data_IF_448845046219
#
_entry.id   IF_448845046219
#
_cell.length_a   1.000
_cell.length_b   1.000
_cell.length_c   1.000
_cell.angle_alpha   90.00
_cell.angle_beta   90.00
_cell.angle_gamma   90.00
#
_symmetry.space_group_name_H-M   'P 1'
#
loop_
_entity.id
_entity.type
_entity.pdbx_description
1 polymer ?
#
# COMPACT_ATOMS: atom_id res chain seq x y z
N UNK A 1 -16.50 -1.02 26.16
CA UNK A 1 -14.99 -2.17 26.05
C UNK A 1 -13.76 -1.37 25.55
N UNK A 2 -12.67 -0.40 25.82
CA UNK A 2 -11.79 0.03 25.23
C UNK A 2 -10.97 -0.45 25.04
N UNK A 3 -10.87 -1.28 23.77
CA UNK A 3 -9.63 -1.18 23.24
C UNK A 3 -8.67 -0.68 22.47
N UNK A 4 -8.11 -0.23 23.24
CA UNK A 4 -6.69 0.60 22.66
C UNK A 4 -5.78 0.03 21.76
N UNK A 5 -5.44 -0.44 20.74
CA UNK A 5 -4.49 -0.60 20.11
C UNK A 5 -3.47 0.05 19.61
N UNK A 6 -2.17 -0.07 20.30
CA UNK A 6 -0.93 1.00 20.00
C UNK A 6 -0.69 1.24 18.71
N UNK A 7 -1.43 1.50 17.49
CA UNK A 7 -1.29 0.87 16.24
C UNK A 7 -0.27 1.79 15.19
N UNK A 8 0.13 2.43 15.88
CA UNK A 8 1.37 3.50 15.12
C UNK A 8 1.99 3.85 15.97
N UNK A 9 3.48 3.42 16.33
CA UNK A 9 4.39 4.13 17.44
C UNK A 9 5.52 4.46 16.96
N UNK A 10 6.15 5.45 17.07
CA UNK A 10 6.99 6.27 17.01
C UNK A 10 7.76 6.55 17.84
N UNK A 11 9.27 5.97 18.02
CA UNK A 11 9.83 6.24 19.23
C UNK A 11 11.33 7.21 18.72
N UNK A 12 11.31 8.33 19.28
CA UNK A 12 12.92 9.00 18.80
C UNK A 12 13.60 9.85 19.83
N UNK A 13 14.61 10.07 20.01
CA UNK A 13 15.77 9.79 20.73
C UNK A 13 16.32 11.23 20.46
N UNK A 14 16.34 11.70 18.96
CA UNK A 14 17.29 12.70 18.85
C UNK A 14 17.03 13.86 19.46
N UNK A 15 18.50 14.55 19.63
CA UNK A 15 17.92 15.84 20.49
C UNK A 15 17.74 15.84 22.23
N UNK A 16 17.62 14.02 23.04
CA UNK A 16 17.79 13.87 24.09
C UNK A 16 18.85 13.72 24.55
N UNK A 17 19.06 13.61 25.67
CA UNK A 17 18.42 14.40 26.79
C UNK A 17 17.92 16.11 26.72
N UNK A 18 17.59 16.47 26.95
CA UNK A 18 16.59 18.10 26.79
C UNK A 18 17.36 18.94 27.76
N UNK A 19 18.55 19.41 27.99
CA UNK A 19 19.20 20.23 28.99
C UNK A 19 18.17 21.19 29.55
N UNK A 20 18.41 21.44 30.96
CA UNK A 20 16.88 22.10 31.85
C UNK A 20 17.53 23.77 31.56
N UNK A 21 16.26 24.54 31.01
CA UNK A 21 16.57 25.90 30.07
C UNK A 21 16.47 26.10 28.86
N UNK A 22 16.57 24.50 28.20
CA UNK A 22 16.82 24.50 26.48
C UNK A 22 15.00 23.85 25.90
N UNK A 23 15.11 24.15 24.56
CA UNK A 23 13.92 24.03 23.86
C UNK A 23 14.05 22.94 22.85
N UNK A 24 13.25 21.70 23.01
CA UNK A 24 13.05 21.33 21.43
C UNK A 24 11.66 21.04 20.57
N UNK A 25 12.14 21.48 19.68
CA UNK A 25 10.96 21.37 18.50
C UNK A 25 10.89 20.66 17.43
N UNK A 26 9.96 19.55 17.15
CA UNK A 26 9.93 18.25 16.32
C UNK A 26 8.81 18.14 15.70
N UNK A 27 8.89 17.56 13.98
CA UNK A 27 7.68 17.19 13.49
C UNK A 27 7.51 16.22 13.38
N UNK A 28 6.82 15.39 13.32
CA UNK A 28 6.38 14.08 13.60
C UNK A 28 4.86 13.96 12.38
N UNK A 29 5.58 12.58 11.31
CA UNK A 29 4.32 12.49 10.66
C UNK A 29 3.85 10.50 10.72
N UNK A 30 2.70 10.64 11.42
CA UNK A 30 2.48 9.10 11.31
C UNK A 30 0.92 9.12 10.52
N UNK A 31 1.22 7.86 9.68
CA UNK A 31 0.56 7.39 8.85
C UNK A 31 -0.11 6.35 9.47
N UNK A 32 -1.57 6.09 9.90
CA UNK A 32 -2.48 5.27 10.27
C UNK A 32 -2.77 4.40 9.34
N UNK A 33 -2.51 3.42 9.46
CA UNK A 33 -2.36 2.19 7.75
C UNK A 33 -3.19 0.88 8.51
N UNK A 34 -3.73 0.37 7.79
CA UNK A 34 -3.84 -1.44 8.51
C UNK A 34 -3.02 -2.52 8.56
N UNK A 35 -1.50 -2.24 7.62
CA UNK A 35 -0.54 -2.93 7.24
C UNK A 35 0.13 -3.23 8.78
N UNK A 36 0.52 -1.85 8.97
CA UNK A 36 0.77 -1.77 10.44
C UNK A 36 0.31 -2.60 11.74
N UNK A 37 -1.24 -3.29 11.53
CA UNK A 37 -1.84 -3.49 12.22
C UNK A 37 -2.74 -5.17 11.81
N UNK A 38 -2.01 -5.33 11.16
CA UNK A 38 -2.46 -6.69 10.44
C UNK A 38 -2.47 -8.15 11.63
N UNK A 39 -1.65 -8.31 12.07
CA UNK A 39 -1.16 -9.14 13.14
C UNK A 39 -1.88 -9.30 14.79
N UNK A 40 -2.77 -7.65 14.52
CA UNK A 40 -3.40 -7.14 16.16
C UNK A 40 -4.93 -7.59 16.07
N UNK A 41 -5.13 -8.02 17.28
CA UNK A 41 -6.57 -8.54 17.30
C UNK A 41 -6.97 -7.21 18.41
N UNK A 42 -8.57 -7.17 18.14
CA UNK A 42 -9.19 -6.18 18.23
C UNK A 42 -8.97 -4.99 17.75
N UNK A 43 -8.73 -4.40 16.23
CA UNK A 43 -8.71 -3.75 15.72
C UNK A 43 -9.79 -3.24 14.76
N UNK A 44 -10.78 -2.48 15.15
CA UNK A 44 -11.58 -1.85 14.16
C UNK A 44 -11.44 -1.45 12.56
N UNK A 45 -12.10 -2.30 11.91
CA UNK A 45 -11.22 -2.81 10.11
C UNK A 45 -13.48 -2.59 9.06
N UNK A 46 -13.28 -1.89 8.62
CA UNK A 46 -14.33 -1.45 7.56
C UNK A 46 -14.67 -2.51 7.27
N UNK A 47 -14.18 -4.30 7.17
CA UNK A 47 -14.03 -4.83 5.97
C UNK A 47 -13.80 -6.31 6.78
N UNK A 48 -13.21 -7.28 6.18
CA UNK A 48 -12.76 -8.87 6.86
C UNK A 48 -11.56 -8.42 6.40
N UNK A 49 -10.50 -8.96 7.41
CA UNK A 49 -9.03 -9.03 7.56
C UNK A 49 -8.66 -9.70 6.45
N UNK A 50 -8.89 -10.76 5.39
CA UNK A 50 -8.38 -11.51 4.04
C UNK A 50 -8.65 -10.74 3.05
N UNK A 51 -9.19 -9.36 3.20
CA UNK A 51 -9.67 -8.57 1.75
C UNK A 51 -8.81 -7.73 1.71
N UNK A 52 -7.65 -7.42 0.94
CA UNK A 52 -6.82 -6.61 0.47
C UNK A 52 -7.31 -4.83 0.47
N UNK A 53 -8.79 -4.69 0.31
CA UNK A 53 -9.30 -3.51 -0.04
C UNK A 53 -9.88 -2.90 1.65
N UNK A 54 -9.63 -3.89 2.61
CA UNK A 54 -10.26 -3.54 3.79
C UNK A 54 -8.98 -2.11 4.68
N UNK A 55 -9.34 -1.08 5.16
CA UNK A 55 -8.98 -0.33 5.70
C UNK A 55 -9.54 -0.33 7.13
N UNK A 56 -8.96 0.52 8.19
CA UNK A 56 -9.11 1.11 9.44
C UNK A 56 -10.73 1.49 9.39
N UNK A 57 -11.14 1.10 10.36
CA UNK A 57 -12.51 1.44 10.19
C UNK A 57 -12.60 3.25 10.81
N UNK A 58 -13.64 3.88 9.94
CA UNK A 58 -14.27 4.80 10.13
C UNK A 58 -14.51 5.39 11.29
N UNK A 59 -13.94 6.79 11.87
CA UNK A 59 -14.58 7.33 13.22
C UNK A 59 -16.26 7.01 13.53
N UNK A 60 -16.47 6.76 14.29
CA UNK A 60 -17.59 7.00 14.97
C UNK A 60 -18.28 8.81 15.29
N UNK A 61 -19.45 9.26 14.71
CA UNK A 61 -19.54 10.71 14.75
C UNK A 61 -20.86 10.41 15.57
N UNK A 62 -21.24 11.78 16.37
CA UNK A 62 -22.00 11.87 16.82
C UNK A 62 -22.89 13.30 16.96
N UNK A 63 -24.48 13.25 16.86
CA UNK A 63 -24.69 14.37 16.48
C UNK A 63 -25.43 14.75 18.13
N UNK A 64 -25.68 13.82 19.16
CA UNK A 64 -26.14 13.97 20.26
C UNK A 64 -25.28 12.71 20.87
N UNK A 65 -24.81 13.64 22.26
CA UNK A 65 -23.85 12.19 23.32
C UNK A 65 -25.06 11.53 23.62
N UNK A 66 -25.93 11.53 23.94
CA UNK A 66 -27.02 10.15 24.27
C UNK A 66 -26.97 8.92 23.63
N UNK A 67 -27.04 9.70 22.14
CA UNK A 67 -27.64 8.09 21.30
C UNK A 67 -25.70 7.19 20.87
N UNK A 68 -25.26 7.83 21.87
CA UNK A 68 -23.62 6.35 21.77
C UNK A 68 -23.65 5.00 21.95
N UNK A 69 -24.91 4.96 22.51
CA UNK A 69 -25.41 3.47 23.24
C UNK A 69 -26.23 2.42 22.24
N UNK A 70 -26.65 3.60 21.33
CA UNK A 70 -27.51 3.16 19.92
C UNK A 70 -26.93 2.25 18.77
N UNK A 71 -24.93 2.46 19.04
CA UNK A 71 -23.96 1.97 18.05
C UNK A 71 -23.60 1.07 18.62
N UNK A 72 -23.62 -0.31 17.85
CA UNK A 72 -23.01 -1.30 18.38
C UNK A 72 -21.37 -1.56 18.75
N UNK A 73 -20.67 -0.40 17.76
CA UNK A 73 -19.42 -0.33 18.04
C UNK A 73 -19.01 0.75 17.50
N UNK A 74 -18.74 1.67 18.88
CA UNK A 74 -18.34 2.73 18.28
C UNK A 74 -16.53 2.86 18.26
N UNK A 75 -15.99 3.51 17.31
CA UNK A 75 -14.51 3.77 17.00
C UNK A 75 -14.63 5.27 17.05
N UNK A 76 -12.63 5.15 17.52
CA UNK A 76 -12.41 6.41 18.16
C UNK A 76 -10.79 6.48 18.20
N UNK A 77 -10.41 8.00 17.55
CA UNK A 77 -9.07 7.94 17.30
C UNK A 77 -7.97 9.21 18.35
N UNK A 78 -6.97 8.54 18.89
CA UNK A 78 -6.17 9.68 19.65
C UNK A 78 -4.98 9.11 19.19
N UNK A 79 -4.25 10.29 19.23
CA UNK A 79 -2.82 11.00 18.79
C UNK A 79 -2.28 10.59 20.20
N UNK A 80 -1.20 10.39 21.04
CA UNK A 80 -0.50 10.02 21.74
C UNK A 80 0.89 10.50 21.99
N UNK A 81 1.13 11.53 22.49
CA UNK A 81 2.77 11.79 22.60
C UNK A 81 3.23 11.53 24.12
N UNK A 82 4.31 10.95 24.24
CA UNK A 82 4.79 10.31 25.49
C UNK A 82 5.98 10.65 25.40
N UNK A 83 6.34 11.94 26.61
CA UNK A 83 8.05 12.23 26.91
C UNK A 83 8.29 11.28 28.20
N UNK A 84 9.71 10.53 28.16
CA UNK A 84 10.49 9.90 29.15
C UNK A 84 11.13 10.88 29.79
N UNK A 85 10.90 11.29 30.93
CA UNK A 85 11.79 11.97 31.79
C UNK A 85 13.02 11.43 32.53
N UNK A 86 13.92 11.22 32.22
CA UNK A 86 14.70 10.73 32.60
C UNK A 86 14.57 9.45 34.08
N UNK A 87 15.50 9.22 35.30
CA UNK A 87 15.53 8.52 36.37
C UNK A 87 14.25 9.16 37.39
N UNK A 88 14.17 10.23 37.49
CA UNK A 88 13.71 10.50 38.63
C UNK A 88 12.70 11.59 38.02
N UNK A 89 11.90 11.75 36.63
CA UNK A 89 11.10 12.38 36.37
C UNK A 89 9.80 11.67 35.91
N UNK A 90 10.30 10.24 35.40
CA UNK A 90 8.52 9.86 35.48
C UNK A 90 7.92 10.02 33.70
N UNK A 91 6.96 9.89 33.39
CA UNK A 91 6.37 10.10 32.35
C UNK A 91 5.58 11.33 31.95
N UNK A 92 5.47 12.15 31.41
CA UNK A 92 4.64 13.10 30.63
C UNK A 92 4.07 12.47 29.05
N UNK A 93 2.18 12.31 29.29
CA UNK A 93 1.63 11.62 28.36
C UNK A 93 0.53 13.07 27.68
N UNK A 94 0.62 13.28 26.51
CA UNK A 94 -0.30 14.30 25.92
C UNK A 94 -1.08 13.09 25.08
N UNK A 95 -2.82 14.16 24.70
CA UNK A 95 -3.74 13.35 23.93
C UNK A 95 -4.13 14.36 23.15
N UNK A 96 -3.97 13.61 21.90
CA UNK A 96 -4.94 14.67 21.07
C UNK A 96 -6.27 14.15 20.15
N UNK A 97 -7.28 14.08 20.25
CA UNK A 97 -8.29 13.10 19.62
C UNK A 97 -8.43 14.05 18.16
N UNK A 98 -8.46 13.15 17.46
CA UNK A 98 -8.83 13.21 15.45
C UNK A 98 -10.03 12.81 15.11
N UNK A 99 -10.30 12.52 13.80
CA UNK A 99 -11.50 12.14 13.13
C UNK A 99 -10.39 11.28 11.96
N UNK A 100 -10.65 10.20 11.48
CA UNK A 100 -10.18 9.74 10.59
C UNK A 100 -11.34 8.91 9.76
N UNK A 101 -11.31 9.44 8.82
CA UNK A 101 -12.95 9.17 7.65
C UNK A 101 -12.16 8.44 6.03
N UNK A 102 -12.73 7.92 5.60
CA UNK A 102 -12.49 7.82 4.10
C UNK A 102 -12.44 9.02 3.04
N UNK A 103 -11.44 9.20 1.91
CA UNK A 103 -11.74 10.53 1.49
C UNK A 103 -13.30 10.82 0.88
N UNK A 104 -13.39 11.73 0.67
CA UNK A 104 -15.04 11.90 0.26
C UNK A 104 -14.58 11.64 -1.58
N UNK A 105 -15.59 10.78 -2.23
CA UNK A 105 -15.73 10.72 -3.42
C UNK A 105 -15.72 11.82 -4.51
N UNK A 106 -14.66 11.90 -5.47
CA UNK A 106 -14.21 12.29 -6.69
C UNK A 106 -15.24 12.98 -7.56
N UNK A 107 -16.76 12.96 -7.47
CA UNK A 107 -17.65 12.89 -8.29
C UNK A 107 -18.25 14.84 -7.43
N UNK A 108 -17.86 14.80 -6.14
CA UNK A 108 -18.19 15.77 -5.47
C UNK A 108 -17.45 17.29 -5.73
N UNK A 109 -16.68 17.23 -6.22
CA UNK A 109 -15.90 18.47 -6.84
C UNK A 109 -16.50 19.01 -8.34
N UNK A 110 -17.22 19.87 -7.70
CA UNK A 110 -18.51 20.36 -8.41
C UNK A 110 -17.28 21.28 -9.89
N UNK A 111 -17.53 20.80 -11.21
CA UNK A 111 -16.40 21.98 -12.13
C UNK A 111 -17.98 22.95 -11.94
N UNK A 112 -16.92 24.22 -11.55
CA UNK A 112 -17.64 26.07 -11.70
C UNK A 112 -17.54 26.14 -13.27
N UNK A 113 -18.07 25.71 -14.56
CA UNK A 113 -18.21 26.35 -15.30
C UNK A 113 -19.28 25.65 -16.50
N UNK A 114 -20.54 25.87 -16.78
CA UNK A 114 -21.42 26.26 -17.62
C UNK A 114 -22.20 26.78 -17.55
N UNK A 115 -22.60 27.80 -17.48
CA UNK A 115 -24.06 28.66 -17.91
C UNK A 115 -23.33 28.89 -19.66
N UNK A 116 -24.15 27.99 -20.25
CA UNK A 116 -24.92 28.48 -21.91
C UNK A 116 -25.64 27.30 -22.28
N UNK A 117 -27.07 27.19 -22.19
CA UNK A 117 -27.54 26.40 -23.12
C UNK A 117 -27.81 26.39 -24.56
N UNK A 118 -27.01 24.97 -24.67
CA UNK A 118 -27.28 24.34 -26.43
C UNK A 118 -27.63 22.98 -25.96
N UNK A 119 -28.48 22.71 -26.73
CA UNK A 119 -29.31 20.97 -26.50
C UNK A 119 -28.26 20.01 -27.21
N UNK A 120 -27.70 19.46 -27.47
CA UNK A 120 -26.79 18.52 -28.10
C UNK A 120 -26.73 17.27 -27.61
N UNK A 121 -27.33 16.22 -28.22
CA UNK A 121 -26.91 15.01 -27.83
C UNK A 121 -26.75 14.13 -27.03
N UNK A 122 -28.40 13.03 -26.31
CA UNK A 122 -27.53 11.93 -25.68
C UNK A 122 -27.29 11.02 -26.39
N UNK A 123 -25.97 11.28 -26.19
CA UNK A 123 -24.85 10.10 -26.90
C UNK A 123 -24.32 9.14 -25.77
N UNK A 124 -25.46 7.73 -26.53
CA UNK A 124 -24.76 6.22 -26.07
C UNK A 124 -23.33 6.01 -25.78
N UNK A 125 -22.77 5.98 -24.27
CA UNK A 125 -21.99 4.74 -23.85
C UNK A 125 -21.70 4.73 -22.50
N UNK A 126 -22.43 4.85 -21.43
CA UNK A 126 -22.44 3.98 -19.69
C UNK A 126 -22.12 2.83 -20.13
N UNK A 127 -21.10 2.19 -21.06
CA UNK A 127 -20.89 1.22 -20.87
C UNK A 127 -21.35 0.14 -19.04
N UNK A 128 -21.82 -0.33 -19.20
CA UNK A 128 -22.40 -1.21 -18.01
C UNK A 128 -21.19 -1.76 -18.12
N UNK A 129 -19.93 -1.89 -16.98
CA UNK A 129 -19.85 -3.03 -16.75
C UNK A 129 -20.36 -3.96 -15.35
N UNK A 130 -21.06 -5.37 -16.08
CA UNK A 130 -20.94 -6.05 -15.18
C UNK A 130 -19.64 -6.61 -14.21
N UNK A 131 -19.28 -6.76 -12.96
CA UNK A 131 -18.44 -6.81 -12.30
C UNK A 131 -19.29 -7.90 -11.05
N UNK A 132 -18.34 -8.89 -10.49
CA UNK A 132 -18.76 -9.88 -9.67
C UNK A 132 -18.62 -9.09 -8.27
N UNK A 133 -19.89 -9.10 -7.78
CA UNK A 133 -19.89 -8.39 -5.96
C UNK A 133 -19.10 -9.26 -5.37
N UNK A 134 -18.47 -10.38 -5.17
CA UNK A 134 -17.61 -10.97 -4.62
C UNK A 134 -16.33 -10.40 -4.69
N UNK A 135 -15.80 -9.66 -3.28
CA UNK A 135 -14.67 -9.22 -3.01
C UNK A 135 -13.79 -9.96 -3.14
N UNK A 136 -12.71 -9.57 -3.68
CA UNK A 136 -11.15 -10.87 -3.94
C UNK A 136 -10.87 -11.02 -2.51
N UNK A 137 -10.44 -12.19 -2.22
CA UNK A 137 -9.34 -12.48 -1.08
C UNK A 137 -7.77 -11.84 -1.57
N UNK A 138 -6.94 -12.17 -0.78
CA UNK A 138 -5.64 -12.13 -0.96
C UNK A 138 -4.98 -13.20 -1.63
N UNK A 139 -5.62 -13.96 -1.68
CA UNK A 139 -5.69 -15.68 -2.50
C UNK A 139 -5.78 -15.28 -3.68
N UNK A 140 -6.69 -14.64 -4.08
CA UNK A 140 -7.81 -15.21 -5.34
C UNK A 140 -6.59 -13.78 -5.97
N UNK A 141 -5.78 -13.02 -5.36
CA UNK A 141 -5.22 -11.79 -6.40
C UNK A 141 -3.57 -12.56 -6.89
N UNK A 142 -3.34 -13.72 -5.74
CA UNK A 142 -2.29 -14.21 -5.93
C UNK A 142 -2.52 -15.60 -7.09
N UNK A 143 -3.17 -16.11 -7.08
CA UNK A 143 -3.16 -17.76 -8.34
C UNK A 143 -4.27 -16.29 -9.75
N UNK A 144 -4.39 -15.26 -9.65
CA UNK A 144 -4.29 -14.23 -10.84
C UNK A 144 -2.93 -13.66 -10.92
N UNK A 145 -2.30 -13.37 -10.45
CA UNK A 145 -0.72 -13.27 -10.77
C UNK A 145 -0.08 -14.04 -11.31
N UNK A 146 0.06 -15.62 -11.14
CA UNK A 146 0.66 -16.77 -10.97
C UNK A 146 -0.16 -17.22 -12.76
N UNK A 147 -1.23 -16.67 -12.64
CA UNK A 147 -1.44 -17.20 -14.10
C UNK A 147 -1.23 -16.53 -15.46
N UNK A 148 -0.65 -14.90 -15.09
CA UNK A 148 -0.65 -14.06 -16.01
C UNK A 148 1.22 -14.24 -16.24
N UNK A 149 1.81 -14.91 -15.21
CA UNK A 149 3.47 -15.40 -15.24
C UNK A 149 3.68 -16.61 -15.74
N UNK A 150 2.42 -17.31 -15.90
CA UNK A 150 2.38 -18.48 -17.09
C UNK A 150 2.26 -18.03 -18.57
N UNK A 151 1.60 -16.88 -18.48
CA UNK A 151 1.53 -16.43 -19.82
C UNK A 151 3.00 -16.38 -20.83
N UNK A 152 3.85 -15.86 -20.24
CA UNK A 152 4.78 -15.24 -20.80
C UNK A 152 5.75 -16.40 -21.42
N UNK A 153 5.70 -17.58 -20.02
CA UNK A 153 6.49 -19.03 -20.08
C UNK A 153 6.35 -19.47 -21.38
N UNK A 154 5.07 -19.24 -22.01
CA UNK A 154 4.11 -20.62 -22.65
C UNK A 154 4.59 -20.18 -24.48
N UNK A 155 4.94 -18.46 -24.91
CA UNK A 155 4.74 -18.11 -25.85
C UNK A 155 6.24 -18.23 -26.43
N UNK A 156 7.00 -19.01 -26.31
CA UNK A 156 8.49 -19.65 -27.07
C UNK A 156 8.80 -20.88 -27.14
N UNK A 157 7.86 -21.77 -27.13
CA UNK A 157 8.06 -23.00 -27.82
C UNK A 157 7.28 -23.57 -28.98
N UNK A 158 6.05 -22.90 -29.62
CA UNK A 158 5.17 -23.26 -30.72
C UNK A 158 5.81 -22.62 -31.74
N UNK A 159 6.39 -23.15 -32.58
CA UNK A 159 6.86 -22.35 -33.97
C UNK A 159 8.20 -22.64 -34.20
N UNK A 160 9.03 -23.63 -34.71
CA UNK A 160 8.78 -24.34 -35.59
C UNK A 160 8.89 -25.54 -36.06
N UNK A 161 8.54 -26.21 -36.78
CA UNK A 161 9.07 -27.34 -37.90
C UNK A 161 8.22 -26.69 -38.63
N UNK A 162 9.21 -26.67 -39.41
CA UNK A 162 9.41 -26.07 -41.25
C UNK A 162 10.25 -26.31 -41.98
N UNK A 163 10.14 -26.76 -43.25
CA UNK A 163 11.16 -27.90 -43.95
C UNK A 163 12.45 -26.43 -43.87
N UNK A 164 13.22 -27.30 -43.88
CA UNK A 164 14.74 -26.95 -44.05
C UNK A 164 15.35 -26.40 -45.35
N UNK A 165 15.44 -25.16 -45.58
CA UNK A 165 16.33 -24.64 -47.02
C UNK A 165 17.19 -25.05 -47.06
N UNK A 166 17.90 -25.70 -48.46
CA UNK A 166 19.21 -25.40 -48.64
C UNK A 166 20.61 -24.66 -48.42
N UNK A 167 21.36 -24.42 -47.97
CA UNK A 167 22.70 -23.13 -48.23
C UNK A 167 23.34 -23.34 -49.66
N UNK A 168 22.73 -21.78 -49.71
CA UNK A 168 23.35 -21.26 -50.93
C UNK A 168 24.63 -21.16 -51.08
N UNK A 169 25.28 -21.82 -52.13
CA UNK A 169 26.58 -22.03 -52.41
C UNK A 169 27.91 -20.87 -53.01
N UNK A 170 27.58 -19.28 -51.65
CA UNK A 170 27.91 -18.22 -52.09
C UNK A 170 28.92 -17.59 -50.77
N UNK A 171 28.59 -18.21 -49.74
CA UNK A 171 29.27 -17.94 -48.61
C UNK A 171 30.69 -18.57 -48.31
N UNK A 172 31.22 -19.18 -48.74
CA UNK A 172 32.50 -19.90 -49.11
C UNK A 172 33.19 -19.09 -48.54
N UNK A 173 33.59 -17.73 -48.54
CA UNK A 173 34.98 -17.18 -48.29
C UNK A 173 34.22 -16.10 -47.57
N UNK A 174 34.75 -16.68 -45.83
CA UNK A 174 35.62 -15.55 -45.38
C UNK A 174 36.24 -16.43 -43.97
N UNK A 175 37.26 -16.12 -44.39
CA UNK A 175 38.53 -16.82 -43.60
C UNK A 175 38.16 -16.12 -42.07
N UNK A 176 39.37 -16.55 -41.08
CA UNK A 176 40.21 -16.33 -39.88
C UNK A 176 39.19 -15.68 -38.75
N UNK A 177 39.73 -15.74 -37.22
CA UNK A 177 40.63 -16.53 -36.93
C UNK A 177 40.08 -16.09 -35.51
N UNK A 178 41.00 -16.74 -34.51
CA UNK A 178 41.05 -16.49 -33.01
C UNK A 178 40.17 -17.04 -32.14
N UNK A 179 40.94 -18.28 -31.28
CA UNK A 179 40.43 -18.57 -29.87
C UNK A 179 41.54 -18.22 -29.18
N UNK A 180 40.87 -17.23 -28.21
CA UNK A 180 41.71 -17.04 -26.82
C UNK A 180 41.27 -17.76 -25.65
N UNK A 181 41.97 -18.72 -24.66
CA UNK A 181 41.96 -19.01 -24.03
C UNK A 181 41.60 -18.56 -22.57
N UNK A 182 40.41 -19.30 -21.66
CA UNK A 182 39.79 -18.76 -20.59
C UNK A 182 40.96 -18.73 -19.56
N UNK A 183 40.74 -17.74 -18.47
CA UNK A 183 41.76 -16.98 -17.30
C UNK A 183 41.37 -18.49 -16.46
N UNK A 184 42.87 -18.22 -15.76
CA UNK A 184 42.84 -18.91 -14.50
C UNK A 184 42.16 -18.66 -13.01
N UNK A 185 41.82 -19.52 -11.99
CA UNK A 185 41.50 -18.96 -11.26
C UNK A 185 42.63 -18.62 -10.00
N UNK A 186 42.58 -17.55 -9.31
CA UNK A 186 43.08 -17.12 -7.88
C UNK A 186 42.11 -16.98 -6.89
N UNK A 187 42.72 -17.94 -6.16
CA UNK A 187 42.51 -18.01 -4.77
C UNK A 187 43.06 -17.07 -3.63
N UNK A 188 42.29 -15.67 -3.07
CA UNK A 188 43.29 -15.37 -2.20
C UNK A 188 42.09 -15.25 -0.62
N UNK A 189 43.49 -15.76 0.31
CA UNK A 189 42.90 -16.27 1.44
C UNK A 189 43.78 -14.75 2.55
N UNK A 190 42.17 -14.47 3.15
CA UNK A 190 42.37 -13.09 3.58
C UNK A 190 42.84 -13.64 4.92
N UNK A 191 43.79 -13.21 4.89
CA UNK A 191 44.43 -12.62 6.90
C UNK A 191 43.82 -11.73 7.73
#
# INVERSE_FOLDING_TARGET
MNIIPRCCLLFNREGCPIIPGAGLSRSFHLVPKLENNLERRGVAMDGRLKVEETNLASSTLFTNPDHREQFGVVVSYVARVKLTMGTLGGELVAEVPFTLMNPPPDDLVRPEALKNGQHENMDDSTRLVIEDCRRMSVSDVLDTQKSLDSLDTQKSMDSLDGPFPEPNPKDRMNLMADIPKGPEKKEEQKK
#
